data_IF_835278011317
#
_entry.id   IF_835278011317
#
_cell.length_a   1.000
_cell.length_b   1.000
_cell.length_c   1.000
_cell.angle_alpha   90.00
_cell.angle_beta   90.00
_cell.angle_gamma   90.00
#
_symmetry.space_group_name_H-M   'P 1'
#
loop_
_entity.id
_entity.type
_entity.pdbx_description
1 polymer ?
#
# COMPACT_ATOMS: atom_id res chain seq x y z
N UNK A 1 12.77 -9.05 -3.00
CA UNK A 1 11.80 -9.50 -2.37
C UNK A 1 10.41 -8.61 -2.39
N UNK A 2 10.80 -7.78 -1.42
CA UNK A 2 10.03 -6.66 -1.06
C UNK A 2 9.41 -6.04 -2.75
N UNK A 3 9.80 -5.31 -3.32
CA UNK A 3 9.66 -4.89 -4.40
C UNK A 3 8.53 -6.22 -5.63
N UNK A 4 8.73 -7.00 -5.54
CA UNK A 4 7.90 -8.40 -6.38
C UNK A 4 6.91 -8.53 -5.27
N UNK A 5 6.66 -8.27 -3.96
CA UNK A 5 5.57 -8.96 -3.68
C UNK A 5 5.05 -7.20 -3.18
N UNK A 6 4.52 -6.37 -3.47
CA UNK A 6 4.34 -5.03 -3.61
C UNK A 6 3.94 -4.83 -5.19
N UNK A 7 4.71 -5.41 -6.41
CA UNK A 7 3.90 -5.17 -7.46
C UNK A 7 2.78 -6.01 -7.59
N UNK A 8 2.68 -7.15 -6.91
CA UNK A 8 1.56 -8.43 -6.81
C UNK A 8 0.50 -7.97 -5.97
N UNK A 9 0.53 -6.98 -4.98
CA UNK A 9 -0.40 -6.64 -3.98
C UNK A 9 -1.56 -6.35 -4.56
N UNK A 10 -2.60 -6.42 -4.48
CA UNK A 10 -4.01 -5.69 -4.90
C UNK A 10 -3.74 -3.89 -3.92
N UNK A 11 -3.65 -4.26 -2.37
CA UNK A 11 -3.41 -3.36 -1.30
C UNK A 11 -2.14 -2.80 -1.23
N UNK A 12 -0.78 -3.24 -1.90
CA UNK A 12 0.37 -2.44 -1.29
C UNK A 12 0.72 -1.02 -1.62
N UNK A 13 1.01 -1.22 -0.38
CA UNK A 13 1.27 0.49 0.37
C UNK A 13 2.69 0.60 0.19
N UNK A 14 3.63 1.39 -0.59
CA UNK A 14 5.13 1.32 -0.65
C UNK A 14 5.98 1.33 0.88
N UNK A 15 5.15 2.52 1.72
CA UNK A 15 6.03 2.14 2.84
C UNK A 15 5.71 0.92 3.54
N UNK A 16 4.35 0.90 4.02
CA UNK A 16 3.80 -0.57 4.85
C UNK A 16 4.56 -1.85 4.40
N UNK A 17 4.60 -1.92 3.33
CA UNK A 17 5.00 -3.03 2.45
C UNK A 17 7.03 -3.12 2.70
N UNK A 18 7.64 -2.30 2.69
CA UNK A 18 9.11 -1.62 2.45
C UNK A 18 9.29 -2.28 3.69
N UNK A 19 8.74 -1.63 4.89
CA UNK A 19 8.82 -1.88 6.24
C UNK A 19 8.86 -3.14 6.94
N UNK A 20 7.28 -3.76 6.78
CA UNK A 20 7.29 -4.91 6.78
C UNK A 20 8.42 -5.72 6.57
N UNK A 21 8.83 -5.44 4.83
CA UNK A 21 9.81 -6.37 4.53
C UNK A 21 11.70 -6.02 5.23
N UNK A 22 11.52 -5.00 5.86
CA UNK A 22 12.94 -4.98 7.00
C UNK A 22 12.69 -5.60 7.91
N UNK A 23 11.42 -5.99 8.84
CA UNK A 23 11.34 -6.39 9.77
C UNK A 23 11.80 -8.13 9.98
N UNK A 24 10.74 -8.36 8.41
CA UNK A 24 10.80 -10.12 8.17
C UNK A 24 12.58 -9.99 7.98
N UNK A 25 13.04 -9.21 6.95
CA UNK A 25 14.61 -9.43 7.05
C UNK A 25 15.68 -8.96 8.36
N UNK A 26 15.10 -8.86 9.07
CA UNK A 26 15.81 -8.22 10.49
C UNK A 26 16.68 -7.06 10.31
N UNK A 27 16.56 -5.89 9.49
CA UNK A 27 17.37 -5.47 8.94
C UNK A 27 17.96 -4.63 10.04
N UNK A 28 17.25 -4.49 11.22
CA UNK A 28 17.74 -3.27 12.05
C UNK A 28 17.90 -4.26 13.38
N UNK A 29 18.02 -5.81 13.24
CA UNK A 29 18.75 -6.21 14.09
C UNK A 29 20.29 -6.97 14.06
N UNK A 30 20.92 -7.42 14.94
CA UNK A 30 22.09 -8.44 14.81
C UNK A 30 21.97 -9.48 14.41
N UNK A 31 21.07 -9.88 14.69
CA UNK A 31 20.22 -11.83 14.97
C UNK A 31 19.71 -11.51 13.87
N UNK A 32 20.22 -12.38 12.45
CA UNK A 32 18.81 -12.90 11.55
C UNK A 32 17.81 -13.86 12.32
N UNK A 33 16.92 -13.44 11.12
CA UNK A 33 15.64 -14.34 11.74
C UNK A 33 15.96 -15.42 10.84
N UNK A 34 15.55 -16.68 10.84
CA UNK A 34 15.00 -18.05 10.17
C UNK A 34 13.40 -18.58 10.11
N UNK A 35 13.00 -18.56 9.79
CA UNK A 35 11.94 -19.54 9.71
C UNK A 35 12.20 -20.96 9.34
N UNK A 36 12.40 -21.65 10.70
CA UNK A 36 12.38 -23.02 10.42
C UNK A 36 11.43 -23.74 10.74
N UNK A 37 11.50 -25.29 10.34
CA UNK A 37 10.07 -26.14 9.73
C UNK A 37 9.11 -26.16 11.23
N UNK A 38 9.98 -25.98 12.54
CA UNK A 38 9.21 -25.80 13.51
C UNK A 38 7.95 -24.72 13.67
N UNK A 39 8.50 -23.70 13.59
CA UNK A 39 7.74 -21.85 13.65
C UNK A 39 6.51 -22.70 12.08
N UNK A 40 7.28 -22.86 10.95
CA UNK A 40 6.06 -22.94 10.21
C UNK A 40 4.75 -24.01 10.49
N UNK A 41 5.29 -25.62 10.81
CA UNK A 41 4.06 -26.23 11.08
C UNK A 41 3.54 -25.81 12.47
N UNK A 42 3.79 -25.26 13.24
CA UNK A 42 3.32 -24.15 14.32
C UNK A 42 2.19 -23.71 13.88
N UNK A 43 2.32 -22.74 13.23
CA UNK A 43 1.55 -21.61 12.51
C UNK A 43 0.99 -21.75 11.20
N UNK A 44 1.32 -22.68 10.36
CA UNK A 44 0.31 -23.66 9.40
C UNK A 44 -0.36 -24.60 9.81
N UNK A 45 -0.57 -25.11 11.21
CA UNK A 45 -0.81 -26.12 11.14
C UNK A 45 -0.86 -28.12 10.53
N UNK A 46 0.73 -27.55 10.26
CA UNK A 46 0.94 -28.30 9.33
C UNK A 46 1.99 -29.48 10.21
N UNK A 47 2.00 -30.46 9.04
CA UNK A 47 3.25 -31.51 9.87
C UNK A 47 4.45 -32.15 8.72
N UNK A 48 5.25 -31.15 8.38
CA UNK A 48 6.52 -31.57 7.93
C UNK A 48 7.40 -32.06 7.87
N UNK A 49 8.23 -32.70 7.95
CA UNK A 49 9.53 -33.04 8.26
C UNK A 49 10.70 -33.89 6.76
N UNK A 50 11.65 -33.82 7.49
CA UNK A 50 12.79 -34.17 6.25
C UNK A 50 13.08 -33.08 5.60
N UNK A 51 12.89 -32.00 5.36
CA UNK A 51 13.13 -30.76 4.95
C UNK A 51 14.38 -30.40 4.83
N UNK A 52 14.37 -29.06 3.90
CA UNK A 52 15.72 -28.23 4.04
C UNK A 52 15.68 -27.43 5.51
N UNK A 53 14.45 -27.24 5.90
CA UNK A 53 14.61 -25.75 7.29
C UNK A 53 14.21 -26.96 7.84
N UNK A 54 14.55 -28.51 8.58
CA UNK A 54 13.96 -29.13 9.61
C UNK A 54 15.53 -29.52 9.70
N UNK A 55 15.95 -28.72 10.33
CA UNK A 55 17.50 -28.66 11.18
C UNK A 55 17.03 -28.13 12.67
N UNK A 56 18.51 -27.85 13.09
CA UNK A 56 18.40 -27.15 14.74
C UNK A 56 18.91 -25.67 14.07
N UNK A 57 18.48 -24.85 15.05
CA UNK A 57 18.10 -23.71 14.48
C UNK A 57 19.91 -23.23 14.45
N UNK A 58 20.44 -23.24 15.32
CA UNK A 58 21.54 -22.81 15.05
C UNK A 58 22.57 -23.14 13.74
N UNK A 59 22.42 -24.62 13.27
CA UNK A 59 22.52 -24.96 12.18
C UNK A 59 22.53 -23.92 10.87
N UNK A 60 21.57 -23.36 10.81
CA UNK A 60 20.88 -22.18 9.50
C UNK A 60 22.21 -21.33 9.16
N UNK A 61 23.00 -21.45 10.58
CA UNK A 61 24.31 -20.09 10.10
C UNK A 61 25.48 -20.80 9.34
N UNK A 62 25.16 -22.72 9.28
CA UNK A 62 26.35 -22.93 8.29
C UNK A 62 25.22 -23.78 6.97
N UNK A 63 23.95 -23.76 7.14
CA UNK A 63 23.56 -24.04 5.81
C UNK A 63 24.58 -23.67 4.61
N UNK A 64 24.80 -24.43 3.66
CA UNK A 64 25.14 -24.29 2.61
C UNK A 64 23.50 -23.77 1.95
N UNK A 65 23.59 -23.32 0.80
CA UNK A 65 21.81 -22.65 0.07
C UNK A 65 21.66 -24.40 -1.14
N UNK A 66 20.38 -24.71 -0.54
CA UNK A 66 20.01 -25.87 -0.94
C UNK A 66 19.81 -25.84 -2.95
N UNK A 67 20.07 -26.47 -3.38
CA UNK A 67 20.36 -26.66 -4.97
C UNK A 67 18.72 -26.25 -5.72
N UNK A 68 17.80 -26.87 -5.36
CA UNK A 68 16.46 -26.46 -5.65
C UNK A 68 16.41 -24.61 -5.74
N UNK A 69 17.30 -23.93 -4.72
CA UNK A 69 16.94 -22.55 -4.42
C UNK A 69 18.37 -22.10 -4.84
N UNK A 70 19.11 -22.57 -5.92
CA UNK A 70 19.99 -21.74 -6.34
C UNK A 70 19.48 -21.40 -7.50
N UNK A 71 18.41 -21.25 -8.29
CA UNK A 71 18.04 -20.79 -9.50
C UNK A 71 17.43 -19.22 -9.17
N UNK A 72 17.99 -18.01 -9.96
CA UNK A 72 17.57 -16.99 -9.57
C UNK A 72 16.90 -16.36 -10.86
N UNK A 73 15.99 -15.23 -10.65
CA UNK A 73 15.42 -15.10 -12.09
C UNK A 73 15.41 -13.90 -11.51
N UNK A 74 15.69 -12.89 -13.08
CA UNK A 74 15.83 -11.43 -12.50
C UNK A 74 13.99 -11.27 -13.12
N UNK A 75 13.27 -10.62 -12.18
CA UNK A 75 11.84 -9.84 -12.58
C UNK A 75 12.16 -8.70 -13.16
N UNK A 76 11.42 -9.00 -14.07
CA UNK A 76 10.79 -7.36 -14.53
C UNK A 76 10.08 -6.84 -14.87
N UNK A 77 9.83 -5.37 -13.85
CA UNK A 77 8.21 -5.30 -14.00
C UNK A 77 7.83 -4.62 -15.21
N UNK A 78 6.58 -5.19 -15.66
CA UNK A 78 6.00 -4.09 -16.83
C UNK A 78 4.96 -3.34 -16.12
N UNK A 79 5.85 -2.10 -16.28
CA UNK A 79 4.60 -0.93 -15.73
C UNK A 79 3.05 -0.74 -16.38
N UNK A 80 2.51 -1.01 -15.41
CA UNK A 80 1.08 -0.71 -16.65
C UNK A 80 0.68 0.60 -16.93
N UNK A 81 0.94 0.82 -18.13
CA UNK A 81 0.71 2.43 -18.74
C UNK A 81 -0.65 2.34 -18.52
N UNK A 82 -1.37 3.71 -18.65
CA UNK A 82 -2.75 3.81 -18.47
C UNK A 82 -2.62 5.34 -19.34
N UNK A 83 -4.19 4.96 -20.37
CA UNK A 83 -4.52 6.36 -20.99
C UNK A 83 -5.18 7.21 -19.97
N UNK A 84 -4.75 8.22 -19.98
CA UNK A 84 -5.06 9.31 -19.36
C UNK A 84 -7.04 9.54 -19.92
N UNK A 85 -7.85 10.02 -19.50
CA UNK A 85 -9.00 10.58 -19.92
C UNK A 85 -9.22 11.86 -20.32
N UNK A 86 -9.91 12.48 -21.43
CA UNK A 86 -9.74 14.01 -20.98
C UNK A 86 -10.94 14.20 -20.11
N UNK A 87 -10.31 15.10 -19.03
CA UNK A 87 -11.01 15.70 -17.64
C UNK A 87 -11.75 16.96 -18.18
N UNK A 88 -12.56 16.93 -17.87
CA UNK A 88 -14.38 17.50 -17.63
C UNK A 88 -14.17 18.26 -16.00
N UNK A 89 -13.79 19.21 -16.20
CA UNK A 89 -13.79 19.92 -15.23
C UNK A 89 -14.36 21.44 -14.93
N UNK A 90 -15.13 21.30 -14.51
CA UNK A 90 -15.97 22.22 -13.96
C UNK A 90 -15.64 23.30 -13.57
N UNK A 91 -15.35 24.74 -13.38
CA UNK A 91 -14.60 25.58 -12.63
C UNK A 91 -15.16 26.31 -11.33
N UNK A 92 -16.99 26.23 -11.26
CA UNK A 92 -17.21 26.78 -10.53
C UNK A 92 -17.87 25.79 -9.27
N UNK A 93 -16.82 24.51 -9.15
CA UNK A 93 -16.90 23.80 -8.32
C UNK A 93 -15.85 23.15 -7.72
N UNK A 94 -15.83 22.68 -6.50
CA UNK A 94 -14.33 21.98 -5.61
C UNK A 94 -14.48 20.95 -6.90
N UNK A 95 -13.09 21.03 -6.84
CA UNK A 95 -12.47 19.65 -6.56
C UNK A 95 -11.37 18.22 -5.91
N UNK A 96 -11.97 17.34 -5.80
CA UNK A 96 -11.50 16.47 -5.10
C UNK A 96 -10.70 15.54 -5.72
N UNK A 97 -9.25 15.66 -5.03
CA UNK A 97 -8.33 14.86 -5.79
C UNK A 97 -8.00 13.36 -4.65
N UNK A 98 -8.28 12.57 -5.78
CA UNK A 98 -7.86 11.15 -4.87
C UNK A 98 -6.66 10.38 -5.39
N UNK A 99 -5.95 9.76 -4.78
CA UNK A 99 -4.59 8.67 -5.05
C UNK A 99 -5.48 7.73 -4.88
N UNK A 100 -4.17 6.29 -6.02
CA UNK A 100 -4.53 5.32 -6.07
C UNK A 100 -4.82 4.29 -4.18
N UNK A 101 -4.05 5.15 -3.25
CA UNK A 101 -4.09 4.13 -2.11
C UNK A 101 -5.66 5.07 -1.33
N UNK A 102 -6.16 6.06 -2.08
CA UNK A 102 -7.66 6.69 -0.83
C UNK A 102 -8.71 6.94 -1.97
N UNK A 103 -9.47 5.47 -2.00
CA UNK A 103 -10.70 5.42 -2.77
C UNK A 103 -11.77 5.23 -2.13
N UNK A 104 -12.05 6.40 -1.05
CA UNK A 104 -12.91 6.03 -0.25
C UNK A 104 -14.50 7.21 -0.88
N UNK A 105 -15.50 6.24 -0.87
CA UNK A 105 -16.81 6.86 -0.80
C UNK A 105 -17.03 7.63 -0.19
N UNK A 106 -17.25 7.45 1.03
CA UNK A 106 -17.51 8.29 2.04
C UNK A 106 -16.58 9.73 2.35
N UNK A 107 -15.76 9.76 1.40
CA UNK A 107 -15.06 11.62 1.57
C UNK A 107 -15.60 12.16 0.93
N UNK A 108 -16.35 12.91 1.63
CA UNK A 108 -17.19 14.21 1.40
C UNK A 108 -18.27 13.46 -0.21
N UNK A 109 -19.12 12.84 0.53
CA UNK A 109 -19.91 11.72 -0.31
C UNK A 109 -21.47 12.59 -1.12
N UNK A 110 -21.96 13.62 -0.46
CA UNK A 110 -23.15 14.75 -1.01
C UNK A 110 -22.25 15.77 -1.66
N UNK A 111 -21.16 16.14 -1.80
CA UNK A 111 -20.56 17.08 -2.18
C UNK A 111 -20.15 17.51 -3.54
N UNK A 112 -21.29 18.45 -4.55
CA UNK A 112 -21.56 18.56 -5.72
C UNK A 112 -19.71 19.16 -6.34
N UNK A 113 -19.13 18.13 -6.48
CA UNK A 113 -17.16 18.34 -6.95
C UNK A 113 -17.12 17.63 -7.95
N UNK A 114 -15.72 18.29 -8.66
CA UNK A 114 -14.86 17.50 -9.82
C UNK A 114 -14.19 16.85 -8.66
N UNK A 115 -14.18 14.87 -9.15
CA UNK A 115 -13.56 14.24 -8.52
C UNK A 115 -13.14 13.74 -9.47
N UNK A 116 -11.37 13.88 -9.24
CA UNK A 116 -10.62 13.13 -10.00
C UNK A 116 -9.81 12.37 -9.16
N UNK A 117 -8.93 11.17 -9.81
CA UNK A 117 -7.81 10.49 -9.32
C UNK A 117 -6.48 10.41 -10.18
N UNK A 118 -5.72 10.60 -9.75
CA UNK A 118 -4.40 11.52 -9.85
C UNK A 118 -3.29 9.68 -9.69
N UNK A 119 -3.06 9.73 -11.14
CA UNK A 119 -1.44 8.61 -11.08
C UNK A 119 -0.21 9.45 -11.62
N UNK A 120 0.70 9.67 -11.06
CA UNK A 120 1.69 10.10 -11.60
C UNK A 120 2.81 8.80 -12.14
N UNK A 121 3.14 9.17 -13.63
CA UNK A 121 4.01 8.17 -14.38
C UNK A 121 5.17 8.00 -13.47
N UNK A 122 6.42 9.09 -12.83
CA UNK A 122 7.22 8.94 -11.84
C UNK A 122 6.87 8.36 -10.58
N UNK A 123 6.12 8.27 -9.86
CA UNK A 123 5.28 7.43 -9.11
C UNK A 123 5.60 6.02 -9.19
N UNK A 124 4.84 5.22 -10.76
CA UNK A 124 4.73 4.05 -11.16
C UNK A 124 6.24 3.40 -11.17
N UNK A 125 7.13 4.30 -12.02
CA UNK A 125 8.65 4.35 -12.46
C UNK A 125 9.39 3.43 -11.11
N UNK A 126 8.92 4.16 -9.96
CA UNK A 126 9.31 3.77 -8.59
C UNK A 126 9.10 3.00 -7.61
N UNK A 127 7.76 2.52 -7.99
CA UNK A 127 6.85 1.54 -7.33
C UNK A 127 5.53 1.11 -8.49
N UNK A 128 6.48 0.47 -9.32
CA UNK A 128 5.19 -0.49 -10.39
C UNK A 128 4.57 -1.19 -10.11
N UNK A 129 3.66 -1.12 -10.27
CA UNK A 129 2.26 -1.92 -10.01
C UNK A 129 1.81 -3.17 -11.19
N UNK A 130 1.22 -4.53 -10.63
CA UNK A 130 1.20 -5.03 -11.95
C UNK A 130 -0.56 -4.96 -12.80
N UNK A 131 -0.45 -5.49 -13.88
CA UNK A 131 -2.41 -4.68 -14.52
C UNK A 131 -3.19 -5.61 -13.45
N UNK A 132 -3.37 -6.48 -13.12
CA UNK A 132 -4.14 -6.98 -12.12
C UNK A 132 -4.82 -6.40 -11.30
N UNK A 133 -3.90 -5.28 -10.52
CA UNK A 133 -3.98 -4.33 -9.37
C UNK A 133 -4.58 -3.28 -10.30
N UNK A 134 -4.11 -2.70 -11.42
CA UNK A 134 -4.83 -1.51 -12.54
C UNK A 134 -6.11 -1.88 -12.53
N UNK A 135 -6.35 -2.65 -13.28
CA UNK A 135 -7.98 -3.80 -13.38
C UNK A 135 -8.70 -3.82 -12.02
N UNK A 136 -8.18 -4.17 -10.78
CA UNK A 136 -8.64 -3.95 -9.25
C UNK A 136 -8.80 -2.73 -9.18
N UNK A 137 -8.12 -1.65 -9.37
CA UNK A 137 -8.53 -0.36 -8.81
C UNK A 137 -9.81 0.83 -10.03
N UNK A 138 -9.88 0.06 -11.14
CA UNK A 138 -10.86 0.77 -12.04
C UNK A 138 -12.08 -0.09 -12.14
N UNK A 139 -12.47 -1.17 -11.50
CA UNK A 139 -13.11 -1.51 -10.92
C UNK A 139 -14.26 -1.20 -9.77
N UNK A 140 -12.96 -1.17 -8.78
CA UNK A 140 -13.81 -0.25 -7.53
C UNK A 140 -14.09 1.25 -8.12
N UNK A 141 -13.15 1.91 -9.24
CA UNK A 141 -14.26 2.68 -9.46
C UNK A 141 -15.27 3.27 -10.22
N UNK A 142 -15.39 2.22 -11.52
CA UNK A 142 -16.47 1.99 -12.00
C UNK A 142 -17.68 1.17 -10.85
N UNK A 143 -17.32 0.13 -10.08
CA UNK A 143 -18.98 -0.02 -9.06
C UNK A 143 -19.15 0.75 -8.03
N UNK A 144 -18.02 1.69 -7.77
CA UNK A 144 -18.67 2.66 -6.00
C UNK A 144 -18.65 4.57 -6.32
N UNK A 145 -18.50 4.52 -7.82
CA UNK A 145 -18.04 5.89 -7.65
C UNK A 145 -19.20 6.75 -9.29
N UNK A 146 -20.07 7.54 -9.08
CA UNK A 146 -20.81 8.05 -10.32
C UNK A 146 -20.18 9.03 -11.33
N UNK A 147 -18.89 9.70 -10.96
CA UNK A 147 -18.71 10.50 -11.53
C UNK A 147 -16.44 10.52 -11.10
N UNK A 148 -16.39 9.95 -10.53
CA UNK A 148 -14.78 9.62 -10.73
C UNK A 148 -13.75 9.70 -11.90
N UNK A 149 -13.11 10.78 -12.44
CA UNK A 149 -12.46 10.86 -13.46
C UNK A 149 -11.14 10.19 -13.21
N UNK A 150 -10.26 9.39 -13.93
CA UNK A 150 -8.70 9.12 -13.98
C UNK A 150 -7.74 10.16 -14.81
N UNK A 151 -6.88 10.58 -14.28
CA UNK A 151 -5.82 11.20 -14.89
C UNK A 151 -4.60 10.72 -14.57
N UNK A 152 -3.96 10.39 -15.34
CA UNK A 152 -3.03 9.52 -15.67
C UNK A 152 -1.71 10.75 -16.30
N UNK A 153 -0.77 11.28 -15.36
CA UNK A 153 0.24 12.27 -15.84
C UNK A 153 0.63 13.14 -14.27
N UNK A 154 1.27 14.24 -14.15
CA UNK A 154 2.05 15.17 -13.42
C UNK A 154 0.55 15.77 -12.63
N UNK A 155 0.52 15.96 -11.60
CA UNK A 155 -0.76 16.91 -11.02
C UNK A 155 -0.22 18.37 -11.13
N UNK A 156 0.96 18.73 -11.05
CA UNK A 156 1.17 20.35 -11.91
C UNK A 156 0.92 20.81 -13.03
N UNK A 157 0.85 19.69 -14.14
CA UNK A 157 0.64 19.63 -15.19
C UNK A 157 -1.22 19.70 -15.28
N UNK A 158 -2.04 19.50 -14.22
CA UNK A 158 -3.35 19.76 -14.41
C UNK A 158 -3.77 21.17 -14.34
N UNK A 159 -3.43 22.31 -14.08
CA UNK A 159 -3.19 23.72 -13.66
C UNK A 159 -4.32 23.92 -13.15
N UNK A 160 -4.69 23.31 -11.69
CA UNK A 160 -6.50 23.13 -11.00
C UNK A 160 -6.24 24.99 -10.59
N UNK A 161 -7.34 25.44 -10.66
CA UNK A 161 -7.30 26.63 -9.93
C UNK A 161 -8.70 26.48 -8.69
N UNK A 162 -8.95 27.28 -8.09
CA UNK A 162 -10.18 26.82 -7.03
C UNK A 162 -9.86 26.62 -5.59
N UNK A 163 -11.07 25.74 -5.34
CA UNK A 163 -10.93 24.89 -3.97
C UNK A 163 -10.56 23.31 -4.22
N UNK A 164 -9.53 23.49 -4.27
CA UNK A 164 -8.62 21.86 -4.42
C UNK A 164 -8.47 20.91 -2.84
N UNK A 165 -9.23 20.24 -2.84
CA UNK A 165 -9.32 19.48 -1.19
C UNK A 165 -8.54 18.57 -1.75
N UNK A 166 -7.71 17.52 -0.88
CA UNK A 166 -6.70 16.15 -1.31
C UNK A 166 -7.14 15.27 -0.58
N UNK A 167 -7.18 13.82 -0.81
CA UNK A 167 -7.14 12.80 0.39
C UNK A 167 -5.75 12.99 0.62
N UNK A 168 -5.37 13.14 1.94
CA UNK A 168 -4.08 13.04 1.86
C UNK A 168 -3.36 11.43 2.29
N UNK A 169 -2.36 11.63 1.32
CA UNK A 169 -1.64 10.36 1.66
C UNK A 169 -0.18 10.58 1.19
N UNK A 170 1.20 9.95 2.27
CA UNK A 170 2.71 10.15 1.88
C UNK A 170 2.70 10.18 0.44
N UNK A 171 2.31 9.61 -0.29
CA UNK A 171 2.60 9.98 -1.80
C UNK A 171 2.43 11.18 -2.45
N UNK A 172 1.33 11.72 -2.02
CA UNK A 172 0.65 13.01 -2.25
C UNK A 172 0.95 14.22 -1.84
N UNK A 173 1.94 14.41 -0.69
CA UNK A 173 1.75 15.65 -0.26
C UNK A 173 2.52 17.01 -1.30
N UNK A 174 3.18 16.53 -1.64
CA UNK A 174 3.46 17.38 -2.86
C UNK A 174 2.56 18.55 -3.63
N UNK A 175 1.44 17.52 -3.88
CA UNK A 175 0.46 18.13 -4.50
C UNK A 175 -0.42 19.61 -3.55
N UNK A 176 -0.52 20.31 -4.56
CA UNK A 176 -1.12 22.24 -4.25
C UNK A 176 -2.26 21.52 -3.78
N UNK A 177 -3.03 21.97 -2.47
CA UNK A 177 -4.12 21.99 -2.07
C UNK A 177 -4.45 21.96 -1.20
N UNK A 178 -5.49 21.78 -0.27
CA UNK A 178 -6.02 21.45 1.00
C UNK A 178 -6.07 19.88 1.04
N UNK A 179 -4.88 19.37 1.95
CA UNK A 179 -4.34 18.09 2.37
C UNK A 179 -5.42 17.99 3.84
N UNK A 180 -6.67 17.06 3.48
CA UNK A 180 -7.18 16.41 4.36
C UNK A 180 -7.21 14.94 4.89
N UNK A 181 -7.22 14.80 6.54
CA UNK A 181 -7.02 13.29 6.69
C UNK A 181 -7.40 12.33 6.28
N UNK A 182 -7.21 11.65 6.32
CA UNK A 182 -8.08 10.05 6.16
C UNK A 182 -8.63 9.96 7.38
N UNK A 183 -9.70 9.52 7.58
CA UNK A 183 -10.35 9.25 8.88
C UNK A 183 -9.78 7.77 9.29
N UNK A 184 -8.50 7.81 10.41
CA UNK A 184 -8.30 6.96 11.08
C UNK A 184 -9.30 5.70 11.80
N UNK A 185 -8.77 4.59 11.82
CA UNK A 185 -9.61 3.31 12.18
C UNK A 185 -9.67 4.10 13.93
N UNK A 186 -8.85 4.83 14.93
CA UNK A 186 -8.94 4.90 15.90
C UNK A 186 -8.07 6.51 16.16
N UNK A 187 -8.83 7.34 15.81
CA UNK A 187 -8.76 8.65 15.98
C UNK A 187 -8.64 9.68 17.40
N UNK A 188 -8.52 8.42 18.21
CA UNK A 188 -7.97 8.74 19.97
C UNK A 188 -6.64 8.35 20.26
N UNK A 189 -5.88 7.50 19.00
CA UNK A 189 -4.59 7.15 19.42
C UNK A 189 -3.92 8.50 19.00
N UNK A 190 -2.45 8.02 19.93
CA UNK A 190 -1.56 9.78 19.52
C UNK A 190 -0.40 9.15 18.17
N UNK A 191 -0.28 10.43 17.51
CA UNK A 191 0.44 9.94 16.04
C UNK A 191 1.72 9.57 16.13
N UNK A 192 2.00 9.59 17.72
CA UNK A 192 4.16 9.03 17.70
C UNK A 192 3.82 7.90 18.88
N UNK A 193 3.84 6.51 18.13
CA UNK A 193 4.30 5.34 18.47
C UNK A 193 5.53 4.63 17.99
N UNK A 194 6.27 4.39 18.86
CA UNK A 194 7.73 3.54 18.77
C UNK A 194 7.86 2.43 18.63
N UNK A 195 6.55 1.36 18.83
CA UNK A 195 6.20 0.11 17.84
C UNK A 195 4.91 0.02 17.90
N UNK A 196 4.66 -0.91 17.16
CA UNK A 196 3.26 -1.44 16.93
C UNK A 196 2.57 -2.33 18.48
N UNK A 197 3.31 -2.77 19.38
CA UNK A 197 2.81 -3.07 20.11
C UNK A 197 2.23 -2.14 21.15
N UNK A 198 2.59 -0.86 20.95
CA UNK A 198 2.22 0.37 21.68
C UNK A 198 0.79 0.93 21.34
N UNK A 199 1.48 1.43 20.40
CA UNK A 199 0.21 1.10 19.11
C UNK A 199 -0.87 0.57 19.52
N UNK A 200 -1.27 -0.57 19.34
CA UNK A 200 -1.78 -1.78 19.51
C UNK A 200 -2.85 -1.76 20.99
N UNK A 201 -2.04 -1.44 22.30
CA UNK A 201 -2.63 -1.42 23.37
C UNK A 201 -3.23 -0.29 23.56
N UNK A 202 -2.41 1.01 22.97
CA UNK A 202 -3.90 2.15 22.84
C UNK A 202 -4.89 2.00 22.27
N UNK A 203 -4.67 1.89 20.99
CA UNK A 203 -5.88 1.30 19.73
C UNK A 203 -7.05 0.02 19.96
N UNK A 204 -6.67 -0.66 21.14
CA UNK A 204 -6.94 -2.08 21.56
C UNK A 204 -8.43 -1.15 22.71
N UNK A 205 -8.23 -0.17 23.54
CA UNK A 205 -9.37 0.78 24.52
C UNK A 205 -10.33 1.40 23.67
N UNK A 206 -9.75 1.41 22.60
CA UNK A 206 -11.03 2.01 21.18
C UNK A 206 -11.52 0.81 20.61
N UNK A 207 -11.62 0.01 20.13
CA UNK A 207 -11.73 -1.25 19.38
C UNK A 207 -13.54 -1.60 19.82
N UNK A 208 -14.20 -1.21 21.10
CA UNK A 208 -15.28 -1.36 21.29
C UNK A 208 -16.32 -0.26 20.42
N UNK A 209 -15.62 0.67 20.61
CA UNK A 209 -16.02 1.99 19.62
C UNK A 209 -16.68 1.96 18.28
N UNK A 210 -15.80 0.88 17.93
CA UNK A 210 -16.01 0.35 16.49
C UNK A 210 -16.76 -0.80 16.14
N UNK A 211 -17.55 -1.14 16.72
CA UNK A 211 -18.16 -2.48 17.12
C UNK A 211 -19.81 -1.77 17.26
N UNK A 212 -19.86 -0.76 17.21
CA UNK A 212 -21.72 -0.19 17.53
C UNK A 212 -22.05 0.76 16.59
#
# INVERSE_FOLDING_TARGET
PAKWLYYNLLDGDPASNNLSWQWVAGTFSRKKYYANQRNINKYSKSKQYDTFLDIEYHEFKHMKLPNVMEKRVNYEFNLSHMNSSELEIDKDRPTLIYSMFGLDTEWHPEMDANRVMVIEPEFLNDFPINAKRLDFIMKCIENNFDNLQLYYGDFESMNLDGDIRINSHPSNFHFKGKHENVNWLFPKTSDKHQSLMQYWRDAKSFVKDLLV
#
